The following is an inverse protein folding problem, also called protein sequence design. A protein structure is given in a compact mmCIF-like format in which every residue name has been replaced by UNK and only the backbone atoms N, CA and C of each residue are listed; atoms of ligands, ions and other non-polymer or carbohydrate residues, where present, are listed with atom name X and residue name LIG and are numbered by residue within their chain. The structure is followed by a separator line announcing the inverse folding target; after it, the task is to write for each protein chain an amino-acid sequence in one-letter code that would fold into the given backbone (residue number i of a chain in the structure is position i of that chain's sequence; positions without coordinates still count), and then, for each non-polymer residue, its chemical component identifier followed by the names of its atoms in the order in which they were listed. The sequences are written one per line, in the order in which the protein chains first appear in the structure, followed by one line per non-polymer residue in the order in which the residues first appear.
data_IF_610353234452
#
_entry.id   IF_610353234452
#
_cell.length_a   1.000
_cell.length_b   1.000
_cell.length_c   1.000
_cell.angle_alpha   90.00
_cell.angle_beta   90.00
_cell.angle_gamma   90.00
#
_symmetry.space_group_name_H-M   'P 1'
#
loop_
_entity.id
_entity.type
_entity.pdbx_description
1 polymer ?
#
# COMPACT_ATOMS: atom_id res chain seq x y z
N UNK A 1 15.99 -0.82 -3.10
CA UNK A 1 14.65 0.11 -3.33
C UNK A 1 13.43 -1.32 -2.67
N UNK A 2 12.61 -1.06 -1.82
CA UNK A 2 12.19 -2.12 -1.26
C UNK A 2 10.95 -3.24 -1.74
N UNK A 3 10.50 -2.59 -2.95
CA UNK A 3 9.99 -3.39 -3.94
C UNK A 3 10.96 -4.57 -4.67
N UNK A 4 11.97 -3.94 -5.90
CA UNK A 4 13.06 -4.28 -6.46
C UNK A 4 13.45 -5.64 -5.47
N UNK A 5 14.07 -4.77 -4.02
CA UNK A 5 14.75 -6.14 -3.74
C UNK A 5 13.77 -7.48 -3.10
N UNK A 6 12.54 -7.19 -2.65
CA UNK A 6 11.44 -8.36 -1.87
C UNK A 6 11.06 -9.35 -3.55
N UNK A 7 10.33 -8.44 -4.69
CA UNK A 7 9.48 -8.76 -6.08
C UNK A 7 11.19 -9.43 -7.01
N UNK A 8 12.37 -9.12 -6.84
CA UNK A 8 13.69 -10.00 -7.43
C UNK A 8 13.33 -11.81 -7.78
N UNK A 9 12.91 -12.09 -6.52
CA UNK A 9 12.79 -13.82 -6.58
C UNK A 9 11.18 -14.58 -7.56
N UNK A 10 10.39 -12.99 -7.90
CA UNK A 10 9.38 -13.86 -8.96
C UNK A 10 9.43 -13.18 -10.23
N UNK A 11 10.81 -13.39 -10.89
CA UNK A 11 11.00 -13.24 -11.96
C UNK A 11 10.41 -11.42 -12.48
N UNK A 12 9.92 -10.51 -11.85
CA UNK A 12 9.44 -9.28 -11.73
C UNK A 12 10.90 -8.47 -11.94
N UNK A 13 11.24 -7.83 -12.75
CA UNK A 13 12.04 -7.13 -12.94
C UNK A 13 11.75 -5.26 -12.74
N UNK A 14 12.22 -4.72 -12.18
CA UNK A 14 12.59 -3.19 -11.23
C UNK A 14 11.16 -2.36 -12.69
N UNK A 15 11.62 -2.48 -13.85
CA UNK A 15 10.80 -1.42 -14.56
C UNK A 15 9.57 -2.07 -14.57
N UNK A 16 9.14 -3.18 -14.45
CA UNK A 16 7.68 -3.86 -14.12
C UNK A 16 6.76 -3.56 -12.93
N UNK A 17 7.73 -2.87 -11.89
CA UNK A 17 7.45 -2.59 -10.37
C UNK A 17 6.54 -1.33 -11.10
N UNK A 18 4.93 -1.26 -10.84
CA UNK A 18 3.66 -0.49 -10.90
C UNK A 18 4.16 0.33 -9.61
N UNK A 19 3.55 2.32 -10.43
CA UNK A 19 3.25 3.08 -9.14
C UNK A 19 2.40 2.53 -7.80
N UNK A 20 2.83 2.57 -6.58
CA UNK A 20 2.07 1.54 -5.24
C UNK A 20 1.02 2.22 -4.88
N UNK A 21 -0.40 1.59 -4.82
CA UNK A 21 -1.24 2.69 -4.37
C UNK A 21 -0.98 2.73 -2.45
N UNK A 22 -0.73 4.02 -2.21
CA UNK A 22 0.21 4.61 -1.02
C UNK A 22 -1.31 4.51 -0.04
N UNK A 23 -1.59 3.01 0.38
CA UNK A 23 -2.55 3.11 1.44
C UNK A 23 -2.37 4.30 3.07
N UNK A 24 -3.03 4.49 3.25
CA UNK A 24 -3.23 5.22 4.42
C UNK A 24 -2.38 6.73 4.16
N UNK A 25 -1.51 7.07 3.01
CA UNK A 25 -0.95 8.44 2.76
C UNK A 25 -1.98 9.66 2.67
N UNK A 26 -1.65 10.55 2.86
CA UNK A 26 -2.85 11.81 2.79
C UNK A 26 -2.02 12.86 1.77
N UNK A 27 -2.34 12.77 0.45
CA UNK A 27 -1.75 13.73 -0.33
C UNK A 27 -2.79 14.64 -1.02
N UNK A 28 -3.20 15.65 -0.41
CA UNK A 28 -3.77 16.18 -1.35
C UNK A 28 -3.61 16.75 -2.53
N UNK A 29 -5.00 16.96 -3.47
CA UNK A 29 -4.43 18.54 -4.33
C UNK A 29 -5.30 19.40 -4.40
N UNK A 30 -4.54 20.11 -4.45
CA UNK A 30 -4.80 21.89 -3.76
C UNK A 30 -5.26 22.28 -5.12
N UNK A 31 -6.26 23.47 -4.91
CA UNK A 31 -7.09 24.02 -6.18
C UNK A 31 -6.21 24.98 -6.83
N UNK A 32 -4.70 24.65 -7.40
CA UNK A 32 -3.62 25.23 -8.36
C UNK A 32 -3.29 24.27 -8.82
N UNK A 33 -3.69 22.96 -8.49
CA UNK A 33 -3.51 21.42 -9.22
C UNK A 33 -1.71 21.03 -8.53
N UNK A 34 -1.41 21.93 -7.45
CA UNK A 34 -0.57 21.06 -7.04
C UNK A 34 -0.56 19.93 -5.84
N UNK A 35 0.21 18.85 -5.68
CA UNK A 35 0.10 18.41 -4.70
C UNK A 35 0.47 18.90 -3.20
N UNK A 36 0.13 18.47 -2.38
CA UNK A 36 0.57 18.94 -0.99
C UNK A 36 1.13 17.29 -0.32
N UNK A 37 1.82 17.58 0.56
CA UNK A 37 2.23 16.39 1.57
C UNK A 37 1.65 16.84 3.02
N UNK A 38 0.66 15.91 3.50
CA UNK A 38 0.04 16.09 4.87
C UNK A 38 0.31 14.62 5.98
N UNK A 39 -0.01 14.66 7.02
CA UNK A 39 0.33 13.89 8.18
C UNK A 39 -0.90 12.75 7.85
N UNK A 40 -0.51 11.56 7.86
CA UNK A 40 -1.29 10.34 7.44
C UNK A 40 -2.61 10.76 8.85
N UNK A 41 -4.14 10.53 8.47
CA UNK A 41 -5.38 10.93 9.41
C UNK A 41 -5.63 9.17 9.64
N UNK A 42 -4.51 8.31 9.70
CA UNK A 42 -4.75 7.02 10.49
C UNK A 42 -4.02 7.19 11.98
N UNK A 43 -5.28 5.94 12.40
CA UNK A 43 -3.97 5.89 13.85
C UNK A 43 -4.12 3.90 13.71
N UNK A 44 -3.26 3.33 14.89
CA UNK A 44 -2.85 2.19 15.16
C UNK A 44 -4.15 1.81 14.94
N UNK A 45 -4.04 0.58 14.65
CA UNK A 45 -5.50 -0.52 14.53
C UNK A 45 -6.15 -0.17 13.13
N UNK A 46 -5.84 0.71 12.42
CA UNK A 46 -6.60 1.63 10.92
C UNK A 46 -6.73 0.25 10.44
N UNK A 47 -7.46 -0.18 9.50
CA UNK A 47 -6.93 -1.37 8.24
C UNK A 47 -7.72 -1.54 7.27
N UNK A 48 -7.44 -1.46 6.00
CA UNK A 48 -8.09 -1.81 4.83
C UNK A 48 -8.21 -3.80 4.72
N UNK A 49 -9.07 -4.00 4.17
CA UNK A 49 -9.10 -5.45 3.66
C UNK A 49 -9.66 -5.89 2.13
N UNK A 50 -8.63 -5.99 1.32
CA UNK A 50 -8.65 -6.21 -0.48
C UNK A 50 -8.94 -7.82 -0.19
N UNK A 51 -9.75 -7.93 -1.20
CA UNK A 51 -9.97 -9.49 -1.99
C UNK A 51 -9.30 -9.29 -3.30
N UNK A 52 -8.42 -10.60 -3.14
CA UNK A 52 -7.83 -11.08 -4.16
C UNK A 52 -8.59 -11.75 -5.38
N UNK A 53 -8.92 -10.93 -6.32
CA UNK A 53 -9.89 -11.22 -7.05
C UNK A 53 -9.64 -12.61 -8.48
N UNK A 54 -8.18 -12.62 -8.44
CA UNK A 54 -7.57 -13.80 -9.22
C UNK A 54 -6.15 -14.17 -8.39
N UNK A 55 -5.56 -14.91 -8.57
CA UNK A 55 -4.49 -15.58 -7.92
C UNK A 55 -2.93 -14.19 -7.97
N UNK A 56 -2.29 -13.63 -7.57
CA UNK A 56 -1.81 -12.43 -7.04
C UNK A 56 -0.59 -12.87 -6.70
N UNK A 57 0.80 -11.92 -6.82
CA UNK A 57 1.80 -11.71 -5.84
C UNK A 57 1.53 -9.95 -5.39
N UNK A 58 1.54 -10.07 -3.76
CA UNK A 58 1.27 -8.85 -3.68
C UNK A 58 2.82 -8.65 -2.81
N UNK A 59 3.32 -7.24 -2.60
CA UNK A 59 4.02 -7.29 -2.12
C UNK A 59 3.80 -5.54 -1.48
N UNK A 60 4.19 -5.47 -0.16
CA UNK A 60 3.97 -4.65 0.68
C UNK A 60 5.18 -3.67 1.28
N UNK A 61 4.79 -2.36 1.44
CA UNK A 61 6.15 -2.13 1.94
C UNK A 61 5.70 -0.85 3.15
N UNK A 62 6.30 -1.08 4.28
CA UNK A 62 6.49 0.07 5.21
C UNK A 62 7.36 1.34 5.06
N UNK A 63 6.74 2.57 4.07
CA UNK A 63 7.25 3.79 3.61
C UNK A 63 8.32 4.41 4.83
N UNK A 64 9.52 4.01 4.41
CA UNK A 64 10.71 4.92 5.20
C UNK A 64 10.41 6.26 5.45
N UNK A 65 10.11 7.18 4.93
CA UNK A 65 10.06 8.56 4.75
C UNK A 65 9.89 8.80 5.90
N UNK A 66 10.82 10.00 6.26
CA UNK A 66 10.59 10.05 8.03
C UNK A 66 11.08 12.07 7.46
N UNK A 67 11.30 12.44 6.73
CA UNK A 67 11.66 13.94 6.32
C UNK A 67 10.50 14.81 5.71
N UNK A 68 9.71 14.14 5.41
CA UNK A 68 8.39 15.18 5.04
C UNK A 68 7.06 14.51 5.56
N UNK A 69 6.07 15.24 5.78
CA UNK A 69 4.82 15.00 6.75
C UNK A 69 4.32 13.95 6.52
N UNK A 70 4.27 13.07 5.60
CA UNK A 70 3.31 12.07 5.28
C UNK A 70 3.36 10.81 6.44
N UNK A 71 4.41 10.24 7.26
CA UNK A 71 4.28 9.23 8.23
C UNK A 71 4.51 10.47 9.79
N UNK A 72 4.51 11.04 9.98
CA UNK A 72 4.96 12.74 10.74
C UNK A 72 6.43 12.26 11.68
N UNK A 73 6.94 12.04 10.90
CA UNK A 73 8.46 11.54 10.76
C UNK A 73 8.93 10.53 11.59
N UNK A 74 7.56 9.83 11.47
CA UNK A 74 8.24 8.16 12.49
C UNK A 74 7.64 7.15 11.99
N UNK A 75 7.81 6.77 11.04
CA UNK A 75 7.53 5.51 10.46
C UNK A 75 7.44 4.59 11.47
N UNK A 76 6.39 3.32 11.41
CA UNK A 76 6.15 2.63 11.86
C UNK A 76 5.86 1.11 10.99
N UNK A 77 5.83 -0.51 11.12
CA UNK A 77 5.64 -1.36 11.20
C UNK A 77 4.12 -1.33 10.57
N UNK A 78 3.97 -1.74 9.20
CA UNK A 78 2.50 -2.59 9.20
C UNK A 78 2.92 -3.77 9.31
N UNK A 79 1.28 -4.55 9.54
CA UNK A 79 1.10 -5.57 9.63
C UNK A 79 0.29 -5.91 8.61
N UNK A 80 0.69 -7.09 7.70
CA UNK A 80 -0.05 -7.99 7.24
C UNK A 80 -0.38 -9.48 7.09
N UNK A 81 -2.13 -9.40 7.12
CA UNK A 81 -2.59 -10.48 7.64
C UNK A 81 -3.14 -11.15 5.96
N UNK A 82 -2.71 -12.47 6.06
CA UNK A 82 -4.27 -13.05 4.78
C UNK A 82 -5.04 -14.16 5.92
N UNK A 83 -6.05 -13.64 5.50
CA UNK A 83 -7.73 -13.94 5.93
C UNK A 83 -7.76 -15.56 5.24
N UNK A 84 -8.46 -16.12 5.22
CA UNK A 84 -9.10 -17.61 5.28
C UNK A 84 -10.51 -17.07 4.15
N UNK A 85 -10.31 -17.08 3.14
CA UNK A 85 -11.16 -17.33 1.72
C UNK A 85 -12.42 -17.33 2.55
N UNK A 86 -13.36 -16.25 2.90
CA UNK A 86 -14.81 -16.82 3.08
C UNK A 86 -15.09 -17.25 1.64
N UNK A 87 -16.28 -18.08 1.51
CA UNK A 87 -16.73 -18.78 -0.41
C UNK A 87 -16.97 -17.36 -0.50
N UNK A 88 -16.71 -16.73 -1.37
CA UNK A 88 -17.17 -15.54 -2.36
C UNK A 88 -18.89 -15.55 -2.82
N UNK A 89 -19.66 -14.49 -2.66
CA UNK A 89 -20.94 -14.52 -2.94
C UNK A 89 -21.08 -15.08 -4.36
N UNK A 90 -21.86 -16.74 -4.21
CA UNK A 90 -22.23 -17.06 -5.26
C UNK A 90 -23.35 -16.32 -6.50
N UNK A 91 -22.77 -15.47 -7.17
CA UNK A 91 -23.41 -14.79 -8.23
C UNK A 91 -23.42 -15.42 -8.97
N UNK A 92 -24.42 -16.61 -9.24
CA UNK A 92 -24.63 -16.88 -10.79
C UNK A 92 -24.46 -15.73 -11.99
N UNK A 93 -23.99 -16.60 -12.65
CA UNK A 93 -23.66 -15.84 -14.35
C UNK A 93 -24.48 -15.29 -14.95
#
# INVERSE_FOLDING_TARGET
MNFVEVLADYAIPDWRVPDPVNLFQNSPVLPDGTFASAASPAKAGDYVTLLARMDLIAACSACPQDLAPTNAGRPTDLVVRLAAGGAGPTGTR
#
